data_IF_052847394787
#
_entry.id   IF_052847394787
#
_cell.length_a   1.000
_cell.length_b   1.000
_cell.length_c   1.000
_cell.angle_alpha   90.00
_cell.angle_beta   90.00
_cell.angle_gamma   90.00
#
_symmetry.space_group_name_H-M   'P 1'
#
loop_
_entity.id
_entity.type
_entity.pdbx_description
1 polymer ?
#
# COMPACT_ATOMS: atom_id res chain seq x y z
N UNK A 1 -21.26 -10.17 -2.89
CA UNK A 1 -20.19 -8.93 -2.34
C UNK A 1 -18.76 -8.87 -3.25
N UNK A 2 -18.84 -7.97 -4.23
CA UNK A 2 -17.38 -7.90 -4.80
C UNK A 2 -16.49 -7.65 -4.10
N UNK A 3 -15.13 -8.24 -3.82
CA UNK A 3 -14.14 -8.32 -3.23
C UNK A 3 -12.76 -7.88 -4.03
N UNK A 4 -12.43 -7.12 -3.22
CA UNK A 4 -10.74 -6.14 -4.07
C UNK A 4 -9.93 -7.36 -2.80
N UNK A 5 -8.74 -7.78 -3.31
CA UNK A 5 -8.06 -7.83 -2.54
C UNK A 5 -6.45 -7.36 -2.67
N UNK A 6 -6.27 -6.32 -1.84
CA UNK A 6 -4.65 -6.09 -1.96
C UNK A 6 -3.85 -6.14 -1.19
N UNK A 7 -2.15 -6.43 -1.02
CA UNK A 7 -1.25 -6.83 -0.69
C UNK A 7 -0.21 -5.60 -1.16
N UNK A 8 -0.10 -4.68 -0.40
CA UNK A 8 0.96 -3.63 -0.40
C UNK A 8 2.17 -3.15 0.50
N UNK A 9 3.21 -2.48 0.56
CA UNK A 9 4.17 -2.16 1.13
C UNK A 9 4.34 -1.09 1.48
N UNK A 10 4.80 -0.68 3.08
CA UNK A 10 4.87 0.94 3.32
C UNK A 10 5.77 0.68 4.04
N UNK A 11 6.31 1.71 4.60
CA UNK A 11 7.85 2.43 5.20
C UNK A 11 6.74 2.78 6.93
N UNK A 12 6.71 2.27 7.83
CA UNK A 12 5.99 2.74 8.96
C UNK A 12 6.53 3.87 9.87
N UNK A 13 7.93 4.18 9.68
CA UNK A 13 7.81 5.72 10.33
C UNK A 13 7.79 6.89 9.32
N UNK A 14 7.96 6.78 8.08
CA UNK A 14 7.36 7.81 7.26
C UNK A 14 5.60 7.77 6.18
N UNK A 15 5.45 6.56 6.34
CA UNK A 15 4.51 6.66 6.06
C UNK A 15 4.27 6.43 4.33
N UNK A 16 5.28 6.23 4.00
CA UNK A 16 5.39 6.02 2.02
C UNK A 16 5.41 4.72 1.79
N UNK A 17 4.24 4.76 1.29
CA UNK A 17 4.15 3.46 0.52
C UNK A 17 4.91 3.04 -0.28
N UNK A 18 5.08 1.66 -0.11
CA UNK A 18 6.48 0.83 -1.52
C UNK A 18 6.07 0.56 -2.75
N UNK A 19 4.47 -0.19 -2.94
CA UNK A 19 3.92 -0.58 -3.78
C UNK A 19 2.81 -1.16 -3.49
N UNK A 20 2.25 -1.71 -4.59
CA UNK A 20 0.25 -2.91 -4.37
C UNK A 20 0.89 -3.44 -5.12
N UNK A 21 -0.13 -4.67 -5.44
CA UNK A 21 -0.49 -5.45 -5.75
C UNK A 21 -2.03 -5.94 -5.52
N UNK A 22 -3.09 -6.26 -6.98
CA UNK A 22 -4.46 -6.91 -6.32
C UNK A 22 -3.93 -8.06 -6.71
N UNK A 23 -4.57 -9.23 -5.37
CA UNK A 23 -4.32 -10.59 -6.09
C UNK A 23 -5.59 -11.05 -6.07
N UNK A 24 -6.80 -10.64 -5.71
CA UNK A 24 -7.96 -10.71 -6.30
C UNK A 24 -9.00 -9.49 -6.55
N UNK A 25 -10.11 -9.75 -7.48
CA UNK A 25 -10.57 -9.01 -7.92
C UNK A 25 -12.18 -9.56 -8.24
N UNK A 26 -13.27 -9.35 -7.47
CA UNK A 26 -14.13 -10.03 -8.15
C UNK A 26 -15.42 -9.04 -8.28
N UNK A 27 -14.83 -7.92 -9.04
CA UNK A 27 -15.45 -6.83 -9.82
C UNK A 27 -16.43 -7.22 -10.43
N UNK A 28 -17.77 -6.75 -11.13
CA UNK A 28 -18.05 -6.73 -12.46
C UNK A 28 -17.25 -6.81 -13.71
N UNK A 29 -17.26 -7.85 -14.31
CA UNK A 29 -16.09 -7.49 -15.64
C UNK A 29 -16.20 -6.24 -16.67
N UNK A 30 -15.32 -5.39 -16.72
CA UNK A 30 -15.24 -4.29 -17.81
C UNK A 30 -14.50 -3.53 -16.73
N UNK A 31 -14.87 -2.82 -15.57
CA UNK A 31 -14.82 -1.65 -14.98
C UNK A 31 -13.56 -1.83 -13.81
N UNK A 32 -13.95 -2.96 -13.34
CA UNK A 32 -12.88 -2.85 -11.93
C UNK A 32 -11.60 -3.85 -11.95
N UNK A 33 -11.69 -4.09 -14.16
CA UNK A 33 -10.36 -4.61 -13.63
C UNK A 33 -8.96 -3.61 -14.53
N UNK A 34 -9.66 -2.39 -14.38
CA UNK A 34 -8.05 -1.23 -14.77
C UNK A 34 -7.51 -0.83 -13.39
N UNK A 35 -7.81 -0.99 -12.37
CA UNK A 35 -7.52 -0.98 -11.02
C UNK A 35 -5.88 -2.17 -10.56
N UNK A 36 -5.80 -2.96 -11.72
CA UNK A 36 -4.33 -3.80 -12.10
C UNK A 36 -3.91 -3.81 -13.28
N UNK A 37 -4.84 -3.61 -14.40
CA UNK A 37 -4.41 -3.49 -15.79
C UNK A 37 -3.83 -1.94 -16.32
N UNK A 38 -4.44 -1.05 -15.79
CA UNK A 38 -4.17 0.74 -16.00
C UNK A 38 -2.42 0.98 -15.70
N UNK A 39 -1.92 0.99 -16.13
CA UNK A 39 -0.07 1.19 -16.15
C UNK A 39 -0.23 2.97 -14.99
N UNK A 40 -0.67 3.76 -15.64
CA UNK A 40 -0.63 4.94 -14.63
C UNK A 40 -1.25 5.00 -13.43
N UNK A 41 -2.23 4.39 -13.50
CA UNK A 41 -3.35 4.13 -12.33
C UNK A 41 -1.65 3.28 -11.56
N UNK A 42 -1.37 2.28 -11.05
CA UNK A 42 -0.47 1.34 -10.75
C UNK A 42 0.80 1.99 -10.26
N UNK A 43 1.64 3.11 -11.32
CA UNK A 43 2.47 3.02 -11.20
C UNK A 43 2.74 4.24 -9.82
N UNK A 44 1.37 4.62 -9.97
CA UNK A 44 1.65 6.28 -8.46
C UNK A 44 1.48 5.49 -7.48
N UNK A 45 1.18 4.55 -7.22
CA UNK A 45 1.70 3.40 -5.94
C UNK A 45 2.97 3.06 -5.11
N UNK A 46 3.47 3.35 -6.48
CA UNK A 46 5.40 3.23 -6.46
C UNK A 46 5.84 4.51 -6.45
N UNK A 47 5.14 5.55 -6.93
CA UNK A 47 5.95 6.51 -6.88
C UNK A 47 6.20 6.71 -5.24
N UNK A 48 6.23 6.34 -4.21
CA UNK A 48 6.34 6.54 -2.49
C UNK A 48 5.34 7.39 -2.53
N UNK A 49 4.11 7.74 -2.60
CA UNK A 49 3.05 8.57 -2.00
C UNK A 49 2.87 8.32 -0.49
N UNK A 50 2.47 9.33 -0.28
CA UNK A 50 2.69 9.27 1.63
C UNK A 50 1.49 9.10 2.21
N UNK A 51 0.87 8.19 3.27
CA UNK A 51 -0.51 8.23 3.67
C UNK A 51 -0.62 9.12 4.82
N UNK A 52 -1.95 9.51 4.81
CA UNK A 52 -3.27 8.37 3.91
C UNK A 52 -3.24 8.69 2.68
N UNK A 53 -3.43 8.27 1.76
CA UNK A 53 -3.93 8.29 0.32
C UNK A 53 -5.08 9.07 0.18
N UNK A 54 -5.35 9.98 -0.75
CA UNK A 54 -7.15 10.58 -1.40
C UNK A 54 -6.96 10.34 -2.77
N UNK A 55 -7.55 9.36 -3.20
CA UNK A 55 -8.44 8.87 -4.37
C UNK A 55 -8.89 10.51 -5.38
N UNK A 56 -8.72 11.42 -6.02
CA UNK A 56 -8.74 12.00 -7.12
C UNK A 56 -9.30 11.93 -7.98
N UNK A 57 -10.29 12.95 -8.64
CA UNK A 57 -10.31 13.20 -10.17
C UNK A 57 -9.37 12.94 -11.11
N UNK A 58 -8.92 12.38 -11.84
CA UNK A 58 -7.55 11.98 -13.04
C UNK A 58 -7.48 13.46 -12.97
N UNK A 59 -5.88 14.14 -13.40
CA UNK A 59 -5.64 15.38 -13.33
C UNK A 59 -5.93 16.47 -12.70
N UNK A 60 -6.52 16.30 -11.61
CA UNK A 60 -7.20 17.02 -10.68
C UNK A 60 -6.57 17.74 -9.75
N UNK A 61 -5.14 17.20 -9.67
CA UNK A 61 -4.13 16.96 -8.47
C UNK A 61 -3.66 18.23 -8.42
N UNK A 62 -3.12 18.68 -7.03
CA UNK A 62 -2.64 19.83 -6.24
C UNK A 62 -1.12 19.60 -5.66
N UNK A 63 -0.99 18.57 -5.85
CA UNK A 63 0.72 18.21 -5.76
C UNK A 63 1.00 17.79 -4.42
N UNK A 64 -0.30 17.29 -3.46
CA UNK A 64 -0.22 16.60 -2.08
C UNK A 64 0.37 15.53 -2.19
N UNK A 65 0.98 14.95 -1.46
CA UNK A 65 2.06 13.37 -1.64
C UNK A 65 1.23 12.64 -1.44
N UNK A 66 0.26 12.67 -0.94
CA UNK A 66 -1.21 11.37 -0.90
C UNK A 66 -2.21 11.21 -2.26
N UNK A 67 -2.15 12.09 -3.12
CA UNK A 67 -3.45 12.68 -4.26
C UNK A 67 -2.62 11.39 -5.63
N UNK A 68 -3.79 10.08 -5.38
CA UNK A 68 -3.94 9.54 -6.51
C UNK A 68 -4.92 9.61 -7.51
N UNK A 69 -4.61 9.24 -8.71
CA UNK A 69 -5.60 9.93 -9.85
C UNK A 69 -6.75 8.59 -9.65
N UNK A 70 -7.66 8.80 -9.80
CA UNK A 70 -8.87 7.75 -10.04
C UNK A 70 -9.04 7.31 -11.30
N UNK A 71 -9.08 6.36 -11.84
CA UNK A 71 -9.75 5.98 -13.17
C UNK A 71 -10.68 6.51 -13.59
N UNK A 72 -10.59 7.01 -15.04
CA UNK A 72 -11.84 7.47 -15.28
C UNK A 72 -13.15 6.30 -15.56
N UNK A 73 -14.43 6.40 -15.45
CA UNK A 73 -15.52 5.34 -15.18
C UNK A 73 -14.86 3.81 -14.22
N UNK A 74 -14.24 3.85 -13.59
CA UNK A 74 -13.59 3.52 -12.23
C UNK A 74 -13.61 4.01 -11.11
N UNK A 75 -14.36 4.87 -10.68
CA UNK A 75 -14.18 5.65 -9.43
C UNK A 75 -14.16 4.93 -8.52
N UNK A 76 -15.36 4.23 -8.01
CA UNK A 76 -16.06 3.55 -7.09
C UNK A 76 -14.56 2.52 -6.80
N UNK A 77 -13.89 1.69 -7.73
CA UNK A 77 -12.80 0.49 -7.59
C UNK A 77 -11.15 1.49 -7.40
N UNK A 78 -10.74 2.66 -8.14
CA UNK A 78 -10.15 3.20 -7.69
C UNK A 78 -10.15 3.81 -6.26
N UNK A 79 -11.26 4.16 -5.38
CA UNK A 79 -11.69 4.83 -4.00
C UNK A 79 -11.56 3.28 -3.47
N UNK A 80 -12.21 2.08 -3.97
CA UNK A 80 -11.72 1.00 -2.70
C UNK A 80 -10.45 0.78 -2.69
N UNK A 81 -9.59 0.54 -3.51
CA UNK A 81 -8.37 0.00 -3.51
C UNK A 81 -7.29 1.15 -2.54
N UNK A 82 -7.80 2.88 -2.79
CA UNK A 82 -7.13 3.70 -1.31
C UNK A 82 -7.63 3.57 -0.47
N UNK A 83 -9.13 3.32 0.01
CA UNK A 83 -9.50 2.68 1.36
C UNK A 83 -8.93 1.23 1.84
N UNK A 84 -8.44 0.48 1.29
CA UNK A 84 -8.17 -0.72 1.64
C UNK A 84 -6.58 -0.39 1.99
N UNK A 85 -6.08 0.29 1.70
CA UNK A 85 -4.64 0.32 1.97
C UNK A 85 -4.53 2.00 3.24
N UNK A 86 -5.00 2.69 3.31
CA UNK A 86 -5.82 3.46 3.98
C UNK A 86 -6.18 2.95 5.49
N UNK A 87 -7.01 1.95 5.69
CA UNK A 87 -7.39 1.26 6.89
C UNK A 87 -6.38 0.17 6.83
N UNK A 88 -6.08 -0.65 6.26
CA UNK A 88 -4.64 -1.04 6.63
C UNK A 88 -3.50 -0.81 7.45
N UNK A 89 -3.09 0.87 6.75
CA UNK A 89 -2.06 1.52 7.64
C UNK A 89 -2.38 1.81 8.79
N UNK A 90 -3.88 2.53 9.00
CA UNK A 90 -4.44 2.93 9.89
C UNK A 90 -4.27 1.67 11.45
N UNK A 91 -5.26 0.64 11.01
CA UNK A 91 -4.93 -0.71 11.99
C UNK A 91 -3.40 -0.86 12.26
N UNK A 92 -2.57 -1.10 11.44
CA UNK A 92 -0.93 -1.67 11.89
C UNK A 92 -0.48 -0.88 12.63
N UNK A 93 -0.50 0.86 12.06
CA UNK A 93 0.38 1.66 13.06
C UNK A 93 0.17 1.66 14.43
N UNK A 94 -0.40 1.35 15.20
CA UNK A 94 0.25 1.63 16.35
C UNK A 94 0.59 0.37 17.12
N UNK A 95 0.35 -1.05 16.33
CA UNK A 95 1.29 -2.38 16.18
C UNK A 95 2.71 -1.99 16.02
N UNK A 96 3.08 -1.56 14.71
CA UNK A 96 4.46 -1.30 14.24
C UNK A 96 5.34 -0.31 15.25
N UNK A 97 4.73 0.35 15.66
CA UNK A 97 5.50 1.86 16.61
C UNK A 97 5.87 0.91 18.08
N UNK A 98 5.03 -0.42 18.49
CA UNK A 98 5.36 -0.92 19.84
C UNK A 98 6.70 -1.75 19.46
N UNK A 99 6.99 -2.22 18.40
CA UNK A 99 8.43 -3.03 17.97
C UNK A 99 9.69 -1.92 18.04
N UNK A 100 10.08 -1.84 19.10
CA UNK A 100 11.19 -1.16 19.50
C UNK A 100 12.09 -2.52 19.04
N UNK A 101 12.36 -2.84 17.99
CA UNK A 101 13.42 -4.07 17.86
C UNK A 101 14.68 -3.59 18.52
N UNK A 102 15.06 -3.98 19.55
CA UNK A 102 16.41 -3.97 20.54
C UNK A 102 16.96 -4.55 19.70
N UNK A 103 18.48 -4.02 19.16
CA UNK A 103 19.44 -4.28 18.52
C UNK A 103 19.97 -5.38 19.04
N UNK A 104 20.21 -6.43 17.80
CA UNK A 104 20.53 -7.88 18.20
C UNK A 104 22.53 -7.38 18.58
N UNK A 105 22.29 -7.43 20.00
CA UNK A 105 23.80 -7.06 20.57
C UNK A 105 24.64 -7.56 19.74
N UNK A 106 25.85 -7.27 19.34
CA UNK A 106 26.59 -8.58 18.83
C UNK A 106 27.64 -9.36 19.44
N UNK A 107 27.41 -10.50 19.60
CA UNK A 107 28.85 -11.06 20.16
C UNK A 107 27.93 -12.23 21.00
N UNK A 108 27.41 -13.06 20.84
CA UNK A 108 27.54 -14.57 21.05
C UNK A 108 28.62 -15.37 20.22
N UNK A 109 29.88 -15.28 21.04
CA UNK A 109 30.88 -16.73 20.74
C UNK A 109 30.26 -17.62 20.40
N UNK A 110 30.16 -18.30 19.36
CA UNK A 110 29.48 -20.34 19.58
C UNK A 110 30.96 -20.55 20.20
N UNK A 111 31.06 -21.08 21.05
CA UNK A 111 32.15 -22.04 21.62
C UNK A 111 32.53 -23.33 20.83
N UNK A 112 33.71 -23.43 20.76
CA UNK A 112 34.82 -23.98 19.59
C UNK A 112 34.23 -25.50 20.45
N UNK A 113 33.23 -26.20 19.33
CA UNK A 113 33.29 -27.80 20.08
C UNK A 113 34.79 -28.68 19.64
N UNK A 114 35.35 -28.81 20.36
CA UNK A 114 36.16 -29.88 20.49
C UNK A 114 36.14 -31.08 21.00
N UNK A 115 36.75 -32.13 21.06
CA UNK A 115 37.29 -32.77 20.98
C UNK A 115 37.49 -33.58 19.25
#
# INVERSE_FOLDING_TARGET
ADIVLVIFGFEPDTGILLGKKVLESKETPGLGDKIFKDQDFVQQFFDRPQTPLTAIKAGTGKGLPGEIDAITGATISSKVVVSIINNGVAEWRPMLQQVDLEPLEQGQTMPEEAP
#
